data_IF_725684768388
#
_entry.id   IF_725684768388
#
_cell.length_a   1.000
_cell.length_b   1.000
_cell.length_c   1.000
_cell.angle_alpha   90.00
_cell.angle_beta   90.00
_cell.angle_gamma   90.00
#
_symmetry.space_group_name_H-M   'P 1'
#
loop_
_entity.id
_entity.type
_entity.pdbx_description
1 polymer ?
#
# COMPACT_ATOMS: atom_id res chain seq x y z
N UNK A 1 1.92 6.67 -20.63
CA UNK A 1 2.89 6.42 -21.23
C UNK A 1 1.09 5.13 -21.63
N UNK A 2 1.40 4.25 -22.88
CA UNK A 2 0.20 3.55 -22.85
C UNK A 2 0.13 2.38 -22.98
N UNK A 3 1.19 1.72 -23.01
CA UNK A 3 2.15 0.44 -23.22
C UNK A 3 3.44 0.08 -23.12
N UNK A 4 3.83 -0.67 -22.14
CA UNK A 4 5.37 -0.89 -22.15
C UNK A 4 5.91 -2.10 -23.16
N UNK A 5 5.13 -2.65 -23.46
CA UNK A 5 5.40 -4.05 -24.43
C UNK A 5 4.86 -3.58 -25.92
N UNK A 6 4.55 -2.69 -26.11
CA UNK A 6 3.76 -2.67 -27.46
C UNK A 6 5.34 -1.45 -28.07
N UNK A 7 5.54 -1.97 -29.40
CA UNK A 7 6.00 -1.08 -30.49
C UNK A 7 5.32 -1.22 -31.57
N UNK A 8 5.26 0.23 -32.27
CA UNK A 8 4.16 0.41 -33.10
C UNK A 8 4.89 1.21 -34.30
N UNK A 9 4.51 1.47 -35.53
CA UNK A 9 4.92 2.56 -36.64
C UNK A 9 3.70 2.08 -37.85
N UNK A 10 3.68 3.15 -38.93
CA UNK A 10 3.01 3.50 -39.97
C UNK A 10 4.03 2.85 -41.06
N UNK A 11 3.32 2.63 -41.42
CA UNK A 11 3.74 2.55 -43.18
C UNK A 11 3.16 3.40 -44.10
N UNK A 12 2.87 3.87 -44.95
CA UNK A 12 2.62 4.97 -46.41
C UNK A 12 2.81 4.72 -47.41
N UNK A 13 1.82 4.09 -48.39
CA UNK A 13 2.19 4.02 -49.71
C UNK A 13 1.98 5.48 -49.74
N UNK A 14 3.24 5.44 -51.43
CA UNK A 14 3.90 6.65 -51.84
C UNK A 14 3.70 6.29 -53.71
N UNK A 15 4.25 7.59 -54.05
CA UNK A 15 3.84 7.22 -55.37
C UNK A 15 5.19 6.07 -55.96
N UNK A 16 4.12 5.21 -56.61
CA UNK A 16 4.91 3.61 -57.74
C UNK A 16 5.51 3.36 -56.33
N UNK A 17 4.88 3.05 -55.27
CA UNK A 17 5.07 2.19 -54.29
C UNK A 17 3.67 1.85 -53.07
N UNK A 18 3.92 0.72 -53.31
CA UNK A 18 2.91 -0.04 -52.56
C UNK A 18 3.19 -0.88 -51.43
N UNK A 19 2.91 -0.40 -50.22
CA UNK A 19 3.71 -1.06 -48.67
C UNK A 19 3.13 -2.45 -49.11
N UNK A 20 3.96 -3.21 -48.98
CA UNK A 20 3.54 -4.91 -48.80
C UNK A 20 3.78 -5.19 -47.01
N UNK A 21 2.32 -5.69 -46.17
CA UNK A 21 2.50 -5.51 -45.15
C UNK A 21 3.23 -7.00 -44.92
N UNK A 22 3.14 -8.19 -45.85
CA UNK A 22 3.17 -9.24 -45.35
C UNK A 22 4.87 -9.53 -45.73
N UNK A 23 5.59 -8.48 -46.16
CA UNK A 23 6.75 -8.81 -46.46
C UNK A 23 7.52 -7.78 -45.51
N UNK A 24 7.00 -6.47 -45.21
CA UNK A 24 7.64 -4.95 -44.15
C UNK A 24 8.22 -6.37 -43.00
N UNK A 25 9.34 -5.63 -42.11
CA UNK A 25 10.15 -6.52 -41.04
C UNK A 25 10.12 -5.19 -39.95
N UNK A 26 10.19 -5.49 -39.02
CA UNK A 26 10.97 -4.64 -37.80
C UNK A 26 12.16 -6.05 -36.64
N UNK A 27 13.23 -4.97 -36.59
CA UNK A 27 14.11 -5.91 -36.04
C UNK A 27 14.37 -5.26 -34.54
N UNK A 28 14.50 -5.60 -33.35
CA UNK A 28 14.73 -5.42 -32.04
C UNK A 28 16.44 -6.22 -31.89
N UNK A 29 17.23 -5.18 -31.52
CA UNK A 29 18.40 -5.76 -31.27
C UNK A 29 19.27 -6.63 -31.87
N UNK A 30 19.19 -6.48 -33.48
CA UNK A 30 19.34 -6.79 -34.39
C UNK A 30 18.69 -8.49 -35.00
N UNK A 31 17.58 -8.78 -34.11
CA UNK A 31 16.25 -9.93 -34.40
C UNK A 31 15.54 -9.67 -35.21
N UNK A 32 14.78 -10.04 -35.55
CA UNK A 32 13.59 -10.02 -36.96
C UNK A 32 12.66 -10.42 -35.61
N UNK A 33 11.14 -9.37 -35.45
CA UNK A 33 10.04 -10.07 -34.61
C UNK A 33 9.04 -9.94 -35.47
N UNK A 34 8.13 -10.37 -35.04
CA UNK A 34 6.53 -10.90 -35.92
C UNK A 34 6.28 -9.36 -35.78
N UNK A 35 5.19 -9.12 -36.50
CA UNK A 35 4.92 -7.97 -36.70
C UNK A 35 2.99 -8.15 -37.06
N UNK A 36 2.17 -7.85 -36.32
CA UNK A 36 0.54 -7.73 -36.68
C UNK A 36 0.46 -6.10 -37.30
N UNK A 37 -0.09 -6.33 -38.88
CA UNK A 37 -0.66 -5.54 -39.51
C UNK A 37 -2.05 -5.42 -39.63
N UNK A 38 -2.74 -3.87 -39.40
CA UNK A 38 -3.97 -3.63 -39.61
C UNK A 38 -4.49 -3.47 -40.92
N UNK A 39 -5.54 -3.22 -40.78
CA UNK A 39 -6.20 -3.32 -42.69
C UNK A 39 -5.65 -2.14 -42.83
N UNK A 40 -5.27 -2.24 -44.46
CA UNK A 40 -4.81 -1.12 -45.21
C UNK A 40 -6.43 0.28 -45.37
N UNK A 41 -5.97 1.05 -45.23
CA UNK A 41 -6.49 2.62 -45.02
C UNK A 41 -6.69 3.75 -45.24
N UNK A 42 -7.03 4.26 -46.73
CA UNK A 42 -6.26 5.53 -47.36
C UNK A 42 -4.84 4.99 -48.08
N UNK A 43 -4.73 4.02 -47.89
CA UNK A 43 -2.52 3.75 -48.31
C UNK A 43 -2.12 3.81 -46.86
N UNK A 44 -2.29 3.49 -45.82
CA UNK A 44 -1.26 3.88 -44.55
C UNK A 44 -1.60 2.22 -43.91
N UNK A 45 -0.89 1.80 -43.23
CA UNK A 45 -0.88 0.25 -42.50
C UNK A 45 -0.05 0.38 -41.39
N UNK A 46 -1.02 0.51 -40.12
CA UNK A 46 -0.25 0.52 -38.68
C UNK A 46 0.03 -1.03 -38.86
N UNK A 47 1.51 -1.50 -38.17
CA UNK A 47 2.15 -2.39 -37.75
C UNK A 47 2.24 -2.09 -35.91
N UNK A 48 2.07 -3.70 -35.18
CA UNK A 48 2.24 -3.32 -34.21
C UNK A 48 3.30 -4.73 -33.65
N UNK A 49 4.61 -4.78 -32.93
CA UNK A 49 5.01 -5.85 -31.97
C UNK A 49 4.42 -5.77 -30.81
N UNK A 50 4.27 -6.48 -30.15
CA UNK A 50 4.09 -7.05 -28.76
C UNK A 50 5.22 -7.90 -28.21
N UNK A 51 5.72 -7.01 -27.17
CA UNK A 51 7.28 -8.11 -26.66
C UNK A 51 6.58 -9.46 -25.74
N UNK A 52 7.21 -10.25 -25.23
CA UNK A 52 6.50 -11.16 -24.66
C UNK A 52 6.82 -10.86 -23.07
N UNK A 53 8.18 -9.60 -23.15
CA UNK A 53 8.14 -9.00 -21.57
C UNK A 53 8.37 -7.31 -22.00
N UNK A 54 8.61 -6.84 -21.55
CA UNK A 54 8.57 -5.48 -21.73
C UNK A 54 10.53 -4.94 -21.49
N UNK A 55 11.37 -4.41 -21.94
CA UNK A 55 12.82 -4.37 -22.19
C UNK A 55 12.87 -3.98 -20.58
N UNK A 56 14.50 -4.40 -19.71
CA UNK A 56 14.50 -4.00 -18.68
C UNK A 56 14.47 -2.50 -18.56
N UNK A 57 14.10 -1.70 -17.16
CA UNK A 57 13.84 -0.87 -16.79
C UNK A 57 15.61 0.12 -17.15
N UNK A 58 15.36 1.27 -17.53
CA UNK A 58 16.33 2.07 -17.88
C UNK A 58 17.80 1.52 -19.11
N UNK A 59 17.33 0.42 -20.53
CA UNK A 59 18.04 -0.07 -21.06
C UNK A 59 17.97 0.92 -22.07
N UNK A 60 18.51 0.60 -23.01
CA UNK A 60 18.65 0.79 -24.65
C UNK A 60 18.71 -0.58 -25.90
N UNK A 61 17.51 -0.35 -26.13
CA UNK A 61 17.32 -1.17 -27.05
C UNK A 61 17.73 -0.50 -28.60
N UNK A 62 18.36 -0.89 -29.34
CA UNK A 62 18.21 -1.00 -31.25
C UNK A 62 17.02 -1.36 -31.89
N UNK A 63 16.44 -0.58 -32.51
CA UNK A 63 15.30 -0.50 -33.58
C UNK A 63 15.91 -0.32 -35.27
N UNK A 64 15.06 -1.26 -35.90
CA UNK A 64 15.14 -1.03 -37.62
C UNK A 64 14.01 -1.36 -38.19
N UNK A 65 13.67 -0.93 -38.87
CA UNK A 65 12.10 -1.29 -39.77
C UNK A 65 13.23 -1.57 -41.28
N UNK A 66 11.91 -2.29 -42.10
CA UNK A 66 12.31 -2.33 -43.51
C UNK A 66 11.14 -2.36 -43.77
N UNK A 67 10.47 -1.07 -44.51
CA UNK A 67 9.38 -1.28 -45.22
C UNK A 67 9.69 -1.51 -46.88
N UNK A 68 8.51 -2.75 -46.72
CA UNK A 68 9.07 -3.33 -48.59
C UNK A 68 8.09 -3.42 -49.27
N UNK A 69 7.67 -3.24 -50.85
CA UNK A 69 7.02 -2.84 -51.26
C UNK A 69 6.21 -4.13 -52.21
N UNK A 70 5.18 -4.42 -52.30
CA UNK A 70 4.82 -5.71 -52.89
C UNK A 70 5.28 -6.06 -54.62
N UNK A 71 6.45 -5.77 -54.98
CA UNK A 71 7.65 -5.92 -55.95
C UNK A 71 8.68 -6.98 -55.03
N UNK A 72 8.92 -6.75 -53.83
CA UNK A 72 9.91 -7.29 -52.32
C UNK A 72 11.28 -6.15 -52.70
N UNK A 73 10.87 -4.98 -53.08
CA UNK A 73 11.96 -4.06 -52.61
C UNK A 73 11.66 -3.05 -51.82
N UNK A 74 13.01 -2.98 -50.90
CA UNK A 74 12.86 -2.10 -49.48
C UNK A 74 12.63 -0.86 -50.13
N UNK A 75 11.87 0.16 -49.77
CA UNK A 75 11.35 1.75 -49.81
C UNK A 75 11.48 2.25 -48.64
N UNK A 76 11.41 1.78 -47.92
CA UNK A 76 12.33 2.63 -46.71
C UNK A 76 12.43 2.18 -45.67
N UNK A 77 13.64 2.61 -44.85
CA UNK A 77 14.21 2.19 -44.00
C UNK A 77 14.32 3.44 -42.72
N UNK A 78 13.66 2.70 -41.42
CA UNK A 78 14.02 3.70 -40.01
C UNK A 78 15.11 2.89 -39.52
N UNK A 79 15.97 3.45 -38.54
CA UNK A 79 16.10 3.06 -37.37
C UNK A 79 16.71 3.79 -36.40
N UNK A 80 16.71 3.52 -35.36
CA UNK A 80 17.28 4.09 -33.78
C UNK A 80 17.52 3.52 -32.36
N UNK A 81 17.30 4.36 -31.59
CA UNK A 81 17.40 3.70 -29.90
C UNK A 81 16.22 4.14 -29.21
N UNK A 82 15.61 2.88 -28.47
CA UNK A 82 14.85 3.22 -27.86
C UNK A 82 15.21 2.84 -26.59
N UNK A 83 14.56 3.77 -25.74
CA UNK A 83 15.20 4.18 -23.83
C UNK A 83 14.20 3.45 -23.45
N UNK A 84 14.12 2.21 -22.67
CA UNK A 84 13.62 2.18 -22.13
C UNK A 84 13.22 2.85 -20.55
N UNK A 85 11.89 3.37 -20.01
CA UNK A 85 11.57 3.79 -18.98
C UNK A 85 12.17 3.45 -17.95
N UNK A 86 12.11 4.14 -16.55
CA UNK A 86 12.52 3.84 -15.38
C UNK A 86 11.29 3.42 -14.82
N UNK A 87 11.09 2.12 -14.27
CA UNK A 87 9.92 1.33 -13.59
C UNK A 87 10.91 0.28 -12.46
N UNK A 88 9.75 0.48 -11.14
CA UNK A 88 10.45 -0.73 -10.20
C UNK A 88 9.92 -2.16 -11.18
N UNK A 89 10.56 -3.19 -9.93
CA UNK A 89 10.26 -4.31 -10.15
C UNK A 89 10.18 -5.21 -9.11
N UNK A 90 8.78 -5.28 -8.49
CA UNK A 90 8.65 -6.27 -7.55
C UNK A 90 9.36 -8.18 -7.68
N UNK A 91 10.28 -8.56 -7.41
CA UNK A 91 11.09 -9.99 -7.61
C UNK A 91 10.11 -10.71 -6.22
N UNK A 92 9.90 -12.06 -6.13
CA UNK A 92 9.07 -13.09 -4.98
C UNK A 92 9.81 -12.72 -3.63
N UNK A 93 11.45 -11.96 -3.68
CA UNK A 93 12.53 -12.67 -2.62
C UNK A 93 11.93 -11.11 -1.63
N UNK A 94 10.70 -10.07 -2.59
CA UNK A 94 10.04 -8.90 -1.60
C UNK A 94 8.75 -9.36 -1.18
N UNK A 95 8.26 -10.33 -1.54
CA UNK A 95 6.87 -10.44 -1.17
C UNK A 95 6.77 -10.96 0.49
N UNK A 96 5.85 -10.62 1.25
CA UNK A 96 6.22 -11.17 2.61
C UNK A 96 5.13 -12.39 2.89
N UNK A 97 5.57 -13.17 3.61
CA UNK A 97 4.74 -14.08 4.15
C UNK A 97 3.93 -14.63 5.81
N UNK A 98 3.06 -15.40 5.60
CA UNK A 98 2.12 -15.48 7.12
C UNK A 98 1.19 -13.70 7.04
N UNK A 99 0.94 -13.31 6.20
CA UNK A 99 -0.53 -12.18 6.64
C UNK A 99 -1.15 -12.72 6.91
N UNK A 100 -2.18 -11.65 7.36
CA UNK A 100 -3.33 -11.95 8.22
C UNK A 100 -3.95 -11.21 6.96
N UNK A 101 -4.63 -12.68 6.06
CA UNK A 101 -5.63 -11.81 5.19
C UNK A 101 -6.99 -11.54 5.61
N UNK A 102 -7.22 -12.02 6.73
CA UNK A 102 -8.67 -11.30 7.48
C UNK A 102 -9.02 -9.57 7.85
N UNK A 103 -7.67 -9.57 7.94
CA UNK A 103 -7.59 -7.96 8.42
C UNK A 103 -7.22 -7.03 7.54
N UNK A 104 -8.43 -6.40 6.42
CA UNK A 104 -7.87 -5.79 4.95
C UNK A 104 -7.44 -4.17 5.72
N UNK A 105 -7.02 -3.27 4.79
CA UNK A 105 -6.73 -1.98 4.81
C UNK A 105 -5.35 -1.29 5.29
N UNK A 106 -5.33 -0.28 6.10
CA UNK A 106 -4.05 0.33 6.22
C UNK A 106 -3.81 0.49 7.70
N UNK A 107 -2.43 0.51 8.13
CA UNK A 107 -2.23 1.28 9.19
C UNK A 107 -1.63 2.75 8.72
N UNK A 108 -2.16 3.58 9.46
CA UNK A 108 -1.90 5.07 9.61
C UNK A 108 -0.99 5.56 10.43
N UNK A 109 0.20 5.89 10.54
CA UNK A 109 0.84 6.64 11.51
C UNK A 109 1.18 7.83 11.33
N UNK A 110 0.78 8.94 12.25
CA UNK A 110 0.90 10.69 11.84
C UNK A 110 1.99 11.18 12.39
N UNK A 111 2.29 12.32 12.77
CA UNK A 111 2.87 13.08 13.33
C UNK A 111 2.51 14.34 12.51
N UNK A 112 2.06 15.73 13.78
CA UNK A 112 2.04 16.84 13.29
C UNK A 112 3.07 17.71 14.25
N UNK A 113 3.80 18.04 13.24
CA UNK A 113 4.68 19.34 14.06
C UNK A 113 3.86 20.72 14.04
N UNK A 114 4.52 21.97 14.97
CA UNK A 114 3.92 22.88 15.08
C UNK A 114 4.39 24.26 14.06
N UNK A 115 5.58 23.67 13.37
CA UNK A 115 6.50 24.47 13.15
C UNK A 115 6.58 25.01 11.32
N UNK A 116 5.74 23.74 10.84
CA UNK A 116 5.87 23.52 9.64
C UNK A 116 6.67 23.80 8.71
N UNK A 117 7.80 23.35 9.14
CA UNK A 117 9.60 23.30 8.55
C UNK A 117 9.79 22.35 7.37
N UNK A 118 8.57 21.12 7.01
CA UNK A 118 9.20 20.42 6.27
C UNK A 118 9.35 20.91 4.79
N UNK A 119 10.11 20.92 3.81
CA UNK A 119 10.72 21.28 2.32
C UNK A 119 10.70 20.00 1.49
N UNK A 120 11.16 18.68 2.37
CA UNK A 120 11.25 17.66 1.53
C UNK A 120 10.91 16.43 1.49
N UNK A 121 11.20 15.22 1.01
CA UNK A 121 10.75 13.83 1.92
C UNK A 121 12.26 13.25 2.44
N UNK A 122 13.08 13.91 2.56
CA UNK A 122 14.10 14.05 3.57
C UNK A 122 13.59 14.59 5.07
N UNK A 123 12.67 15.23 5.15
CA UNK A 123 12.80 16.65 6.05
C UNK A 123 11.26 15.41 6.28
N UNK A 124 10.16 14.69 5.73
CA UNK A 124 9.28 14.09 6.06
C UNK A 124 9.89 12.88 6.86
N UNK A 125 10.98 12.17 6.40
CA UNK A 125 11.49 11.02 7.27
C UNK A 125 11.89 11.34 8.56
N UNK A 126 12.41 12.49 8.59
CA UNK A 126 12.88 12.91 9.83
C UNK A 126 12.04 13.51 10.38
N UNK A 127 11.04 14.03 10.10
CA UNK A 127 9.61 14.26 11.37
C UNK A 127 9.04 12.82 11.41
N UNK A 128 9.06 12.26 10.79
CA UNK A 128 7.98 10.41 11.27
C UNK A 128 9.34 10.01 12.11
N UNK A 129 10.46 10.07 12.21
CA UNK A 129 11.51 9.95 13.24
C UNK A 129 11.62 10.52 14.71
N UNK A 130 10.60 11.90 14.53
CA UNK A 130 10.35 12.66 15.41
C UNK A 130 11.78 13.29 16.03
N UNK A 131 12.07 13.32 14.65
CA UNK A 131 13.52 14.70 14.91
C UNK A 131 13.52 15.95 14.25
N UNK A 132 12.12 16.32 13.62
CA UNK A 132 11.86 17.67 13.44
C UNK A 132 10.78 18.07 14.49
N UNK A 133 9.77 18.05 14.91
CA UNK A 133 9.18 18.09 15.98
C UNK A 133 9.12 17.91 17.43
N UNK A 134 9.35 18.81 17.94
CA UNK A 134 9.83 18.77 19.85
C UNK A 134 8.46 18.15 20.09
N UNK A 135 7.14 18.16 19.60
CA UNK A 135 6.07 17.28 20.14
C UNK A 135 5.04 17.10 19.07
N UNK A 136 4.40 16.04 18.91
CA UNK A 136 3.39 15.75 18.37
C UNK A 136 2.17 16.51 18.27
N UNK A 137 1.40 17.34 17.64
CA UNK A 137 0.10 17.70 17.45
C UNK A 137 -1.15 16.81 16.75
N UNK A 138 -1.03 15.74 16.59
CA UNK A 138 -1.75 14.90 15.65
C UNK A 138 -2.94 14.71 17.14
N UNK A 139 -4.40 15.11 16.76
CA UNK A 139 -5.48 14.81 17.62
C UNK A 139 -5.41 12.84 17.83
N UNK A 140 -5.43 12.31 18.70
CA UNK A 140 -5.46 11.05 18.81
C UNK A 140 -7.04 10.39 19.09
N UNK A 141 -7.80 11.68 19.22
CA UNK A 141 -9.64 11.44 19.25
C UNK A 141 -10.20 12.02 18.05
N UNK A 142 -9.50 12.71 17.21
CA UNK A 142 -9.88 12.59 15.49
C UNK A 142 -9.70 11.14 15.12
N UNK A 143 -10.73 10.27 14.84
CA UNK A 143 -10.68 9.23 14.29
C UNK A 143 -10.63 8.90 12.81
N UNK A 144 -11.31 9.98 12.31
CA UNK A 144 -11.45 9.40 10.92
C UNK A 144 -12.26 8.16 10.52
N UNK A 145 -12.00 7.18 9.41
CA UNK A 145 -12.28 6.17 9.06
C UNK A 145 -11.88 4.86 9.99
N UNK A 146 -10.89 5.43 11.00
CA UNK A 146 -10.17 4.52 11.67
C UNK A 146 -11.17 3.59 12.77
N UNK A 147 -10.76 2.50 13.30
CA UNK A 147 -11.52 1.46 14.11
C UNK A 147 -11.38 2.12 15.56
N UNK A 148 -10.62 2.95 15.76
CA UNK A 148 -10.18 3.53 17.08
C UNK A 148 -9.51 4.92 17.68
N UNK A 149 -9.32 5.32 18.46
CA UNK A 149 -8.22 6.52 18.73
C UNK A 149 -6.56 6.02 18.41
N UNK A 150 -6.20 7.18 18.33
CA UNK A 150 -4.99 6.66 18.13
C UNK A 150 -4.05 6.59 19.36
N UNK A 151 -2.96 5.78 18.89
CA UNK A 151 -2.13 5.04 20.06
C UNK A 151 -1.08 5.34 19.39
N UNK A 152 -0.13 5.70 20.55
CA UNK A 152 0.66 6.34 21.02
C UNK A 152 2.01 5.29 20.23
N UNK A 153 2.63 5.53 19.04
CA UNK A 153 3.89 4.67 18.62
C UNK A 153 5.05 5.40 18.48
N UNK A 154 5.72 5.28 19.40
CA UNK A 154 7.13 6.29 19.12
C UNK A 154 6.62 7.28 19.20
N UNK A 155 7.38 8.37 18.07
CA UNK A 155 6.99 9.35 18.37
C UNK A 155 5.90 9.63 17.24
N UNK A 156 5.08 8.62 16.83
CA UNK A 156 3.98 8.87 15.93
C UNK A 156 2.64 8.72 16.92
N UNK A 157 1.35 9.04 16.04
CA UNK A 157 0.25 8.46 16.68
C UNK A 157 -0.71 7.02 15.70
N UNK A 158 -0.64 5.66 16.22
CA UNK A 158 -1.33 5.12 14.78
C UNK A 158 -2.58 4.88 15.20
N UNK A 159 -2.85 4.57 13.77
CA UNK A 159 -4.30 4.49 13.95
C UNK A 159 -4.89 3.20 12.62
N UNK A 160 -5.50 2.49 12.76
CA UNK A 160 -6.05 1.14 12.14
C UNK A 160 -7.27 1.49 10.84
N UNK A 161 -6.81 1.93 9.49
CA UNK A 161 -7.88 2.31 8.76
C UNK A 161 -8.33 1.07 7.85
N UNK A 162 -9.70 0.57 8.35
CA UNK A 162 -10.07 -0.91 7.22
C UNK A 162 -10.20 -1.23 6.54
N UNK A 163 -10.67 -0.17 6.04
CA UNK A 163 -11.33 0.47 4.40
C UNK A 163 -10.47 1.01 3.37
N UNK A 164 -10.23 2.31 2.82
CA UNK A 164 -9.72 2.85 1.49
C UNK A 164 -8.93 3.85 2.08
N UNK A 165 -7.58 4.44 1.28
CA UNK A 165 -6.95 5.60 1.55
C UNK A 165 -7.77 6.47 0.73
N UNK A 166 -8.54 7.54 0.73
CA UNK A 166 -9.43 8.62 0.29
C UNK A 166 -9.52 9.39 1.14
N UNK A 167 -8.21 10.50 1.33
CA UNK A 167 -8.66 11.11 3.27
C UNK A 167 -8.23 12.74 2.70
N UNK A 168 -8.43 13.14 3.61
CA UNK A 168 -8.81 14.89 3.60
C UNK A 168 -8.74 15.23 4.87
N UNK A 169 -8.06 16.59 5.11
CA UNK A 169 -8.18 17.40 6.21
C UNK A 169 -9.61 17.56 6.90
N UNK A 170 -10.12 17.85 6.14
CA UNK A 170 -11.75 18.02 5.70
C UNK A 170 -12.97 16.45 5.16
N UNK A 171 -12.99 15.95 6.06
CA UNK A 171 -14.35 14.98 5.72
C UNK A 171 -15.22 15.35 4.88
N UNK A 172 -15.48 14.62 3.40
CA UNK A 172 -16.69 14.97 2.54
C UNK A 172 -16.51 16.24 1.37
N UNK A 173 -15.15 16.22 1.34
CA UNK A 173 -14.68 16.98 0.28
C UNK A 173 -14.81 16.21 -0.74
N UNK A 174 -13.91 17.10 -2.20
CA UNK A 174 -13.72 16.28 -2.90
C UNK A 174 -12.59 16.59 -3.80
N UNK A 175 -10.74 16.25 -2.89
CA UNK A 175 -9.80 16.23 -3.56
C UNK A 175 -9.10 15.33 -4.05
N UNK A 176 -9.17 15.27 -5.36
CA UNK A 176 -8.60 14.24 -5.90
C UNK A 176 -9.86 13.62 -7.20
N UNK A 177 -9.43 12.41 -6.80
CA UNK A 177 -10.32 11.74 -7.86
C UNK A 177 -11.69 10.76 -7.70
N UNK A 178 -11.77 10.48 -6.03
CA UNK A 178 -12.85 10.10 -5.62
C UNK A 178 -13.43 10.93 -4.89
N UNK A 179 -14.66 11.44 -4.92
CA UNK A 179 -15.35 12.67 -4.29
C UNK A 179 -15.88 11.42 -2.46
N UNK A 180 -16.12 12.46 -1.73
CA UNK A 180 -16.62 11.77 -0.27
C UNK A 180 -15.53 11.70 0.87
N UNK A 181 -14.38 12.09 0.21
CA UNK A 181 -13.32 12.59 1.21
C UNK A 181 -13.31 12.12 2.52
N UNK A 182 -12.78 10.77 3.08
CA UNK A 182 -12.65 10.70 4.65
C UNK A 182 -11.91 11.50 5.60
N UNK A 183 -12.51 11.91 6.61
CA UNK A 183 -11.48 12.93 7.33
C UNK A 183 -10.02 11.86 7.91
N UNK A 184 -9.28 12.48 7.44
CA UNK A 184 -7.95 12.13 8.29
C UNK A 184 -7.53 11.58 10.02
N UNK A 185 -6.93 10.82 9.79
CA UNK A 185 -7.31 10.06 11.36
C UNK A 185 -5.80 11.52 11.85
N UNK A 186 -6.26 12.11 13.17
CA UNK A 186 -5.42 12.67 13.78
C UNK A 186 -4.98 14.33 12.95
N UNK A 187 -5.54 14.66 11.93
CA UNK A 187 -5.17 15.72 11.30
C UNK A 187 -6.33 16.07 10.85
N UNK A 188 -6.95 17.65 10.94
CA UNK A 188 -5.88 18.37 11.75
C UNK A 188 -5.85 17.92 13.35
N UNK A 189 -4.77 18.72 14.21
CA UNK A 189 -4.81 18.08 15.25
C UNK A 189 -5.08 19.17 16.28
N UNK A 190 -4.78 19.04 17.58
CA UNK A 190 -5.04 19.86 18.98
C UNK A 190 -4.74 21.72 18.64
N UNK A 191 -3.87 21.60 17.99
CA UNK A 191 -4.01 23.30 17.38
C UNK A 191 -5.16 23.63 16.49
N UNK A 192 -6.12 22.88 15.64
CA UNK A 192 -7.03 23.10 14.81
C UNK A 192 -6.46 23.26 13.42
N UNK A 193 -5.35 22.96 13.09
CA UNK A 193 -4.73 23.21 11.90
C UNK A 193 -4.06 21.70 11.36
N UNK A 194 -4.49 21.45 10.09
CA UNK A 194 -3.67 20.69 9.49
C UNK A 194 -2.03 20.46 8.92
N UNK A 195 -1.68 21.99 8.56
CA UNK A 195 -0.42 22.28 8.08
C UNK A 195 0.98 21.63 9.26
N UNK A 196 1.88 20.99 8.43
CA UNK A 196 3.29 20.24 9.43
C UNK A 196 2.57 18.86 9.51
N UNK A 197 2.10 18.19 9.26
CA UNK A 197 1.53 16.93 9.25
C UNK A 197 2.64 16.23 8.26
N UNK A 198 2.90 14.81 8.70
CA UNK A 198 3.35 13.76 8.06
C UNK A 198 3.29 12.83 8.56
N UNK A 199 2.87 11.67 7.69
CA UNK A 199 2.14 10.61 7.59
C UNK A 199 3.02 8.89 7.05
N UNK A 200 3.16 8.25 7.78
CA UNK A 200 3.03 6.58 7.24
C UNK A 200 2.59 6.25 7.07
N UNK A 201 2.07 5.84 5.76
CA UNK A 201 0.93 4.38 5.51
C UNK A 201 2.08 3.00 5.05
N UNK A 202 1.24 1.72 5.93
CA UNK A 202 1.89 0.75 5.98
C UNK A 202 0.54 0.22 5.43
N UNK A 203 0.97 -1.21 4.60
CA UNK A 203 -0.15 -2.22 3.73
C UNK A 203 0.66 -3.16 3.04
N UNK A 204 -0.27 -3.94 3.02
CA UNK A 204 0.22 -5.67 2.41
C UNK A 204 -0.97 -5.80 0.97
N UNK A 205 -0.11 -5.93 0.20
CA UNK A 205 -1.22 -5.61 -1.19
C UNK A 205 -0.90 -6.53 -1.76
N UNK A 206 -1.72 -7.30 -2.20
CA UNK A 206 -2.12 -9.01 -3.18
C UNK A 206 -1.89 -8.08 -4.79
N UNK A 207 -0.99 -7.99 -5.06
CA UNK A 207 -0.54 -7.28 -6.75
C UNK A 207 -0.55 -9.22 -7.87
N UNK A 208 -1.25 -9.02 -8.75
CA UNK A 208 -0.93 -9.74 -10.09
C UNK A 208 0.20 -9.65 -10.49
N UNK A 209 0.16 -10.60 -10.70
CA UNK A 209 1.85 -10.88 -11.74
C UNK A 209 1.93 -9.86 -13.28
N UNK A 210 2.51 -9.63 -13.85
CA UNK A 210 2.93 -8.40 -14.87
C UNK A 210 2.99 -6.94 -14.05
N UNK A 211 2.70 -6.05 -15.18
CA UNK A 211 2.84 -4.84 -15.36
C UNK A 211 1.35 -4.23 -14.20
N UNK A 212 1.71 -3.15 -13.05
CA UNK A 212 0.71 -2.67 -12.21
C UNK A 212 0.60 -1.32 -12.62
N UNK A 213 -0.34 -0.55 -13.05
CA UNK A 213 -0.56 1.27 -12.99
C UNK A 213 -1.22 1.03 -11.87
N UNK A 214 -1.05 2.13 -11.09
CA UNK A 214 -1.07 2.87 -9.56
C UNK A 214 -0.73 4.40 -9.96
N UNK A 215 -1.91 5.07 -8.75
CA UNK A 215 -1.19 6.87 -8.82
C UNK A 215 -1.42 6.16 -7.22
N UNK A 216 -0.64 7.73 -6.79
CA UNK A 216 -1.32 8.76 -6.07
C UNK A 216 -1.37 9.45 -5.89
N UNK A 217 -2.63 10.44 -5.74
CA UNK A 217 -2.90 11.82 -5.73
C UNK A 217 -2.77 12.40 -4.34
N UNK A 218 -1.77 13.26 -4.36
CA UNK A 218 -1.71 14.42 -2.94
C UNK A 218 -1.36 16.03 -3.43
N UNK A 219 -1.88 16.32 -1.84
CA UNK A 219 -1.27 17.46 -1.00
C UNK A 219 -0.42 17.21 0.15
N UNK A 220 0.52 17.36 0.30
CA UNK A 220 1.70 17.95 -0.73
C UNK A 220 2.28 16.70 -0.89
N UNK A 221 3.77 16.15 -1.03
CA UNK A 221 4.54 15.30 -1.46
C UNK A 221 4.42 13.96 -0.80
N UNK A 222 4.73 12.79 -1.23
CA UNK A 222 4.65 11.61 -0.91
C UNK A 222 6.00 10.91 -1.97
N UNK A 223 6.27 9.69 -0.95
CA UNK A 223 7.31 8.28 -1.70
C UNK A 223 6.41 7.16 -1.34
N UNK A 224 6.13 6.26 -2.32
CA UNK A 224 5.49 4.87 -2.19
C UNK A 224 6.71 3.80 -2.42
N UNK A 225 7.71 3.00 -1.82
CA UNK A 225 8.29 1.75 -1.95
C UNK A 225 7.50 0.47 -1.28
N UNK A 226 8.03 -0.16 -2.26
CA UNK A 226 7.82 -1.85 -1.79
C UNK A 226 8.61 -2.78 -1.61
N UNK A 227 8.45 -3.31 -0.45
CA UNK A 227 9.63 -4.28 0.44
C UNK A 227 9.86 -5.15 1.73
N UNK A 228 10.42 -5.65 2.41
CA UNK A 228 10.38 -5.60 3.46
C UNK A 228 10.28 -4.21 4.81
N UNK A 229 9.53 -4.25 5.41
CA UNK A 229 9.19 -3.12 6.29
C UNK A 229 10.64 -2.70 7.32
N UNK A 230 11.25 -3.91 7.69
CA UNK A 230 12.61 -3.93 8.52
C UNK A 230 13.71 -3.56 7.98
N UNK A 231 13.70 -3.71 6.73
CA UNK A 231 14.83 -3.66 5.77
C UNK A 231 14.97 -2.70 4.33
N UNK A 232 15.37 -1.33 5.28
CA UNK A 232 14.15 -0.52 4.28
C UNK A 232 15.67 0.33 3.28
N UNK A 233 16.52 -0.46 3.13
CA UNK A 233 17.90 -0.71 1.76
C UNK A 233 17.63 -1.79 0.85
N UNK A 234 16.25 -2.57 1.65
CA UNK A 234 15.87 -3.72 0.85
C UNK A 234 14.96 -3.25 -0.34
N UNK A 235 14.20 -1.92 -0.10
CA UNK A 235 12.72 -1.67 -0.58
C UNK A 235 13.20 -1.10 -1.98
N UNK A 236 12.20 -1.41 -3.00
CA UNK A 236 12.09 -0.62 -4.09
C UNK A 236 11.14 0.11 -4.27
N UNK A 237 11.87 1.40 -4.76
CA UNK A 237 10.88 2.80 -5.40
C UNK A 237 10.25 2.42 -6.41
N UNK A 238 8.88 2.66 -5.62
CA UNK A 238 7.72 2.70 -7.02
C UNK A 238 7.38 3.97 -7.52
N UNK A 239 7.04 5.18 -6.61
CA UNK A 239 6.74 6.19 -7.28
C UNK A 239 6.57 7.30 -6.66
N UNK A 240 7.27 8.59 -6.40
CA UNK A 240 7.54 9.63 -5.49
C UNK A 240 7.08 10.70 -6.25
N UNK A 241 6.90 12.15 -5.55
CA UNK A 241 6.32 13.10 -5.64
C UNK A 241 7.62 14.34 -4.52
N UNK A 242 8.34 14.60 -4.54
CA UNK A 242 9.51 15.39 -3.50
C UNK A 242 9.08 17.15 -3.84
N UNK A 243 8.12 17.52 -3.53
CA UNK A 243 7.84 18.88 -4.01
C UNK A 243 6.72 19.56 -3.46
N UNK A 244 6.15 20.94 -2.93
CA UNK A 244 4.87 21.30 -2.62
C UNK A 244 4.01 21.25 -3.48
N UNK A 245 2.70 21.16 -3.44
CA UNK A 245 1.49 20.66 -4.47
C UNK A 245 0.52 21.05 -3.83
N UNK A 246 -0.52 21.48 -4.77
CA UNK A 246 -1.98 20.89 -4.44
C UNK A 246 -2.21 19.35 -4.81
N UNK A 247 -3.59 19.07 -4.66
CA UNK A 247 -4.51 17.90 -4.92
C UNK A 247 -3.68 17.74 -6.68
N UNK A 248 -3.28 16.15 -6.91
CA UNK A 248 -2.67 16.19 -8.41
C UNK A 248 -2.46 14.73 -8.37
N UNK A 249 -2.24 14.01 -9.28
CA UNK A 249 -1.97 12.76 -9.83
C UNK A 249 -0.38 12.80 -10.19
N UNK A 250 0.27 11.63 -8.93
CA UNK A 250 1.21 10.78 -10.10
C UNK A 250 1.19 9.51 -10.13
N UNK A 251 1.61 8.83 -11.03
CA UNK A 251 0.79 8.27 -11.99
C UNK A 251 2.31 7.42 -12.04
N UNK A 252 2.40 5.93 -12.02
CA UNK A 252 3.73 5.49 -12.14
C UNK A 252 2.85 3.80 -12.30
N UNK A 253 4.00 3.07 -13.30
CA UNK A 253 4.18 1.73 -13.60
C UNK A 253 5.50 0.85 -12.65
N UNK A 254 4.67 -0.33 -12.40
CA UNK A 254 6.09 -1.32 -12.28
C UNK A 254 5.51 -2.40 -12.47
N UNK A 255 6.53 -3.35 -12.34
CA UNK A 255 6.05 -4.97 -12.53
C UNK A 255 6.52 -5.78 -11.75
N UNK A 256 5.59 -6.70 -11.52
CA UNK A 256 5.29 -7.58 -10.57
C UNK A 256 5.81 -9.15 -11.19
N UNK A 257 7.08 -9.61 -10.74
CA UNK A 257 7.66 -10.84 -11.43
C UNK A 257 6.62 -12.23 -11.04
N UNK A 258 6.49 -12.45 -9.68
CA UNK A 258 5.16 -13.38 -9.65
C UNK A 258 3.79 -12.59 -8.76
N UNK A 259 2.55 -13.32 -8.64
CA UNK A 259 1.86 -12.53 -8.15
C UNK A 259 2.01 -13.25 -6.47
N UNK A 260 1.61 -12.23 -5.64
CA UNK A 260 1.65 -12.31 -4.23
C UNK A 260 1.70 -11.18 -3.56
N UNK A 261 1.57 -11.13 -2.26
CA UNK A 261 1.50 -9.89 -1.26
C UNK A 261 2.69 -8.81 -1.19
N UNK A 262 2.87 -7.84 -1.11
CA UNK A 262 3.89 -7.33 -1.06
C UNK A 262 3.81 -5.98 0.20
N UNK A 263 4.65 -6.12 0.94
CA UNK A 263 4.11 -4.72 1.99
C UNK A 263 4.70 -3.53 1.01
N UNK A 264 3.99 -2.39 1.41
CA UNK A 264 3.98 -1.13 0.94
C UNK A 264 4.19 -0.72 2.00
N UNK A 265 4.82 1.13 1.78
CA UNK A 265 5.00 2.05 2.79
C UNK A 265 4.76 3.65 1.85
N UNK A 266 3.83 4.17 2.00
CA UNK A 266 3.91 5.47 1.85
C UNK A 266 4.29 6.11 3.21
N UNK A 267 5.58 7.44 2.45
CA UNK A 267 5.28 8.39 3.18
C UNK A 267 4.17 9.68 2.36
N UNK A 268 3.71 10.42 3.14
CA UNK A 268 2.98 11.47 3.11
C UNK A 268 3.81 13.11 3.73
N UNK A 269 3.70 14.25 3.37
CA UNK A 269 3.92 15.23 4.08
C UNK A 269 2.63 16.61 3.26
N UNK A 270 2.20 17.43 4.32
CA UNK A 270 2.18 18.63 4.28
C UNK A 270 2.59 19.82 5.00
N UNK A 271 3.36 20.87 4.27
CA UNK A 271 4.00 21.95 4.30
C UNK A 271 2.82 22.67 4.99
N UNK A 272 1.92 23.15 3.70
CA UNK A 272 0.49 23.83 4.62
C UNK A 272 -0.17 24.00 3.27
N UNK A 273 -1.08 24.49 3.56
CA UNK A 273 -2.85 24.48 2.93
C UNK A 273 -3.37 23.90 2.96
N UNK A 274 -3.66 22.78 1.73
CA UNK A 274 -4.79 22.19 1.37
C UNK A 274 -4.13 20.43 1.74
N UNK A 275 -4.84 19.50 2.42
CA UNK A 275 -4.40 18.00 3.02
C UNK A 275 -5.08 17.47 2.52
N UNK A 276 -4.75 16.15 1.39
CA UNK A 276 -5.01 15.19 1.04
C UNK A 276 -4.12 14.25 0.24
N UNK A 277 -4.90 12.99 0.28
CA UNK A 277 -4.24 11.51 -0.23
C UNK A 277 -5.06 10.63 -0.59
N UNK A 278 -4.93 10.32 -1.72
CA UNK A 278 -5.49 9.23 -2.54
C UNK A 278 -4.61 7.68 -3.28
N UNK A 279 -4.69 6.63 -2.57
CA UNK A 279 -4.15 5.37 -3.24
C UNK A 279 -4.64 4.64 -4.02
N UNK A 280 -4.73 4.36 -5.32
CA UNK A 280 -5.47 3.69 -6.47
C UNK A 280 -4.46 2.94 -7.07
N UNK A 281 -5.43 2.01 -7.90
CA UNK A 281 -4.47 1.34 -9.15
C UNK A 281 -5.60 1.55 -10.61
N UNK A 282 -4.86 1.47 -11.36
CA UNK A 282 -5.59 2.04 -13.10
C UNK A 282 -5.84 1.09 -13.63
N UNK A 283 -7.29 0.35 -13.69
CA UNK A 283 -7.36 -0.68 -14.54
C UNK A 283 -6.74 -0.57 -16.26
N UNK A 284 -6.81 -2.06 -16.98
CA UNK A 284 -6.09 -1.96 -17.99
C UNK A 284 -7.52 -0.29 -19.08
N UNK A 285 -8.96 -0.58 -19.16
CA UNK A 285 -9.60 0.32 -19.73
C UNK A 285 -9.39 1.80 -19.23
N UNK A 286 -8.43 2.11 -18.57
CA UNK A 286 -8.02 3.74 -18.00
C UNK A 286 -8.80 4.24 -16.78
N UNK A 287 -9.56 2.93 -15.92
CA UNK A 287 -10.55 3.16 -14.91
C UNK A 287 -9.77 3.21 -13.50
N UNK A 288 -9.71 4.28 -12.39
CA UNK A 288 -9.16 4.78 -11.40
C UNK A 288 -10.04 3.97 -10.25
N UNK A 289 -9.31 3.27 -9.64
CA UNK A 289 -10.03 2.17 -8.33
C UNK A 289 -8.83 2.69 -6.83
N UNK A 290 -9.41 3.08 -6.10
CA UNK A 290 -8.97 3.05 -4.71
C UNK A 290 -8.08 1.58 -4.11
N UNK A 291 -7.01 1.20 -3.88
CA UNK A 291 -6.75 0.18 -2.96
C UNK A 291 -7.66 -0.18 -1.91
N UNK A 292 -7.95 -1.49 -2.01
CA UNK A 292 -9.03 -2.19 -1.15
C UNK A 292 -10.44 -1.85 -1.22
N UNK A 293 -10.85 -1.17 -2.44
CA UNK A 293 -12.24 -0.56 -2.96
C UNK A 293 -12.78 -2.32 -3.84
N UNK A 294 -13.01 -2.99 -2.65
CA UNK A 294 -12.94 -4.39 -3.88
C UNK A 294 -14.61 -4.86 -4.93
N UNK A 295 -15.41 -3.78 -3.87
CA UNK A 295 -16.92 -3.50 -4.60
C UNK A 295 -16.54 -2.91 -5.98
N UNK A 296 -15.63 -1.93 -6.30
CA UNK A 296 -15.21 -1.66 -7.62
C UNK A 296 -14.00 -2.29 -8.35
N UNK A 297 -13.87 -3.44 -7.35
CA UNK A 297 -12.69 -4.22 -8.31
C UNK A 297 -10.65 -3.54 -8.11
N UNK A 298 -10.71 -2.76 -6.40
CA UNK A 298 -9.74 -2.35 -6.34
C UNK A 298 -8.66 -3.74 -5.62
N UNK A 299 -7.40 -3.36 -5.74
CA UNK A 299 -6.57 -4.09 -5.03
C UNK A 299 -6.46 -4.70 -3.73
N UNK A 300 -6.47 -5.91 -3.40
CA UNK A 300 -6.47 -5.94 -2.15
C UNK A 300 -5.39 -5.69 -1.17
N UNK A 301 -5.97 -5.12 0.13
CA UNK A 301 -4.49 -4.41 0.70
C UNK A 301 -5.11 -5.35 2.41
N UNK A 302 -3.92 -5.03 3.11
CA UNK A 302 -4.07 -5.90 4.35
C UNK A 302 -3.68 -5.09 5.55
N UNK A 303 -3.94 -4.81 6.30
CA UNK A 303 -2.98 -3.77 7.28
C UNK A 303 -2.14 -4.56 8.61
N UNK A 304 -1.60 -5.91 8.25
CA UNK A 304 -1.23 -6.60 9.15
C UNK A 304 -0.28 -7.70 8.81
N UNK A 305 0.65 -7.25 8.71
CA UNK A 305 1.93 -8.88 8.71
C UNK A 305 1.26 -9.72 9.94
N UNK A 306 0.84 -10.68 9.58
CA UNK A 306 0.21 -11.97 10.77
C UNK A 306 0.57 -11.43 12.00
N UNK A 307 0.15 -10.94 12.39
CA UNK A 307 0.53 -10.65 14.55
C UNK A 307 0.53 -12.18 15.25
N UNK A 308 1.75 -12.92 15.57
CA UNK A 308 1.32 -14.15 16.12
C UNK A 308 -0.20 -13.93 16.42
N UNK A 309 -0.75 -15.30 16.39
CA UNK A 309 -1.91 -15.65 17.15
C UNK A 309 -2.23 -15.10 18.55
N UNK A 310 -3.09 -14.58 19.31
CA UNK A 310 -3.34 -14.92 20.76
C UNK A 310 -2.60 -15.84 21.23
N UNK A 311 -1.51 -15.45 22.25
CA UNK A 311 -1.42 -17.22 22.92
C UNK A 311 -1.07 -16.06 24.10
N UNK A 312 -1.51 -17.81 25.02
CA UNK A 312 -1.35 -17.33 26.69
C UNK A 312 0.25 -17.87 26.77
N UNK A 313 1.31 -17.11 26.99
CA UNK A 313 2.39 -17.20 27.21
C UNK A 313 3.13 -17.53 28.27
N UNK A 314 2.24 -17.31 29.68
CA UNK A 314 2.65 -17.65 30.70
C UNK A 314 1.79 -17.84 31.75
N UNK A 315 1.64 -18.90 32.69
CA UNK A 315 0.45 -18.93 34.23
C UNK A 315 1.63 -19.33 34.76
N UNK A 316 1.42 -18.77 36.16
CA UNK A 316 2.45 -18.77 36.93
C UNK A 316 1.18 -18.67 38.31
N UNK A 317 1.70 -19.26 39.54
CA UNK A 317 1.24 -18.91 40.64
C UNK A 317 2.02 -18.51 41.70
N UNK A 318 1.89 -17.06 42.83
CA UNK A 318 3.18 -17.00 43.47
C UNK A 318 2.77 -17.63 44.79
N UNK A 319 3.75 -17.26 46.01
CA UNK A 319 3.62 -18.37 47.20
C UNK A 319 2.28 -17.96 47.73
N UNK A 320 1.71 -16.50 47.67
CA UNK A 320 1.01 -16.30 48.43
C UNK A 320 -0.14 -16.68 47.98
N UNK A 321 -0.42 -17.52 47.01
CA UNK A 321 -1.66 -18.00 46.37
C UNK A 321 -1.94 -17.14 44.76
N UNK A 322 -1.29 -15.84 44.85
CA UNK A 322 -2.13 -15.11 43.51
C UNK A 322 -1.33 -15.71 42.23
N UNK A 323 -2.66 -15.63 40.75
CA UNK A 323 -2.00 -16.06 40.10
C UNK A 323 -1.60 -15.58 38.61
N UNK A 324 -0.97 -15.61 37.97
CA UNK A 324 -0.80 -13.86 36.85
C UNK A 324 -0.95 -15.01 35.77
N UNK A 325 -1.50 -14.32 34.62
CA UNK A 325 -2.00 -15.03 33.67
C UNK A 325 -1.17 -13.59 32.66
N UNK A 326 -0.13 -13.94 31.71
CA UNK A 326 0.78 -13.47 30.68
C UNK A 326 -0.23 -14.23 29.25
N UNK A 327 0.10 -13.02 28.50
CA UNK A 327 0.16 -13.32 26.82
C UNK A 327 0.58 -12.43 25.94
N UNK A 328 0.96 -12.52 24.88
CA UNK A 328 1.29 -11.95 23.93
C UNK A 328 0.16 -10.56 23.61
N UNK A 329 0.01 -9.83 23.19
CA UNK A 329 -0.96 -8.48 23.38
C UNK A 329 -0.39 -7.61 22.44
N UNK A 330 -1.39 -6.40 22.22
CA UNK A 330 -0.97 -5.06 21.30
C UNK A 330 -0.61 -3.81 22.29
N UNK A 331 0.53 -2.95 22.30
CA UNK A 331 0.76 -1.96 22.55
C UNK A 331 -0.13 -1.08 22.85
N UNK A 332 -0.93 -0.57 24.37
CA UNK A 332 -2.11 0.60 24.09
C UNK A 332 -3.38 0.13 24.28
N UNK A 333 -3.71 -1.61 24.05
CA UNK A 333 -4.53 -2.34 23.95
C UNK A 333 -4.91 -2.69 25.64
N UNK A 334 -6.23 -2.23 26.33
CA UNK A 334 -6.98 -2.53 27.59
C UNK A 334 -7.80 -3.58 26.88
N UNK A 335 -7.52 -4.33 27.71
CA UNK A 335 -7.85 -6.04 28.34
C UNK A 335 -8.59 -6.33 29.73
N UNK A 336 -9.84 -7.04 29.72
CA UNK A 336 -10.56 -7.81 30.31
C UNK A 336 -10.26 -9.27 30.52
N UNK A 337 -10.16 -9.60 31.87
CA UNK A 337 -10.10 -10.80 32.01
C UNK A 337 -11.19 -11.24 32.63
N UNK A 338 -12.07 -12.42 32.18
CA UNK A 338 -13.06 -12.82 32.84
C UNK A 338 -12.71 -14.08 33.30
N UNK A 339 -12.52 -14.31 35.01
CA UNK A 339 -12.27 -15.95 35.77
C UNK A 339 -14.08 -16.23 35.99
N UNK A 340 -13.93 -18.13 35.85
CA UNK A 340 -14.80 -18.80 36.27
C UNK A 340 -14.83 -20.05 36.92
N UNK A 341 -15.44 -21.26 37.19
CA UNK A 341 -15.11 -22.02 37.48
C UNK A 341 -15.55 -23.31 37.09
N UNK A 342 -16.61 -22.97 35.90
CA UNK A 342 -17.04 -23.40 34.71
C UNK A 342 -17.08 -22.90 33.44
N UNK A 343 -16.58 -22.92 32.08
CA UNK A 343 -17.03 -22.23 30.92
C UNK A 343 -18.09 -22.53 30.14
N UNK A 344 -18.98 -23.78 30.59
CA UNK A 344 -20.44 -24.53 29.99
C UNK A 344 -21.47 -23.77 30.27
N UNK A 345 -21.71 -22.12 30.07
CA UNK A 345 -22.42 -21.37 29.90
C UNK A 345 -23.22 -21.32 28.80
N UNK A 346 -24.43 -21.17 28.18
CA UNK A 346 -25.32 -20.79 27.31
C UNK A 346 -24.85 -19.66 26.53
N UNK A 347 -24.62 -18.43 27.63
CA UNK A 347 -24.85 -17.19 27.39
C UNK A 347 -23.28 -16.88 27.03
N UNK A 348 -23.19 -16.62 25.65
CA UNK A 348 -21.89 -16.49 24.97
C UNK A 348 -21.90 -15.14 24.37
N UNK A 349 -23.17 -14.34 24.75
CA UNK A 349 -22.85 -12.72 24.38
C UNK A 349 -22.28 -11.96 24.91
N UNK A 350 -21.42 -12.23 26.19
CA UNK A 350 -20.05 -11.47 26.64
C UNK A 350 -18.96 -11.68 25.95
N UNK A 351 -18.87 -12.26 25.15
CA UNK A 351 -17.78 -13.04 24.78
C UNK A 351 -17.39 -12.93 23.66
N UNK A 352 -16.43 -11.60 22.95
CA UNK A 352 -15.92 -11.64 21.87
C UNK A 352 -14.21 -12.30 21.23
N UNK A 353 -14.56 -13.22 20.35
CA UNK A 353 -13.39 -14.09 20.14
C UNK A 353 -11.96 -13.20 20.01
N UNK A 354 -11.16 -12.89 20.68
CA UNK A 354 -9.97 -12.48 20.46
C UNK A 354 -8.84 -13.01 19.60
N UNK A 355 -8.78 -13.97 19.06
CA UNK A 355 -7.97 -14.82 17.71
C UNK A 355 -8.08 -14.34 16.41
N UNK A 356 -9.01 -14.05 16.18
CA UNK A 356 -9.39 -13.29 14.51
C UNK A 356 -9.24 -11.82 14.57
N UNK A 357 -9.66 -11.08 15.85
CA UNK A 357 -10.04 -9.61 15.97
C UNK A 357 -8.73 -9.10 16.39
N UNK A 358 -7.78 -9.39 17.22
CA UNK A 358 -6.80 -8.51 18.28
C UNK A 358 -5.41 -9.43 17.90
N UNK A 359 -4.87 -9.74 16.91
CA UNK A 359 -3.50 -10.35 16.82
C UNK A 359 -2.11 -9.46 17.86
N UNK A 360 -1.57 -10.22 18.03
CA UNK A 360 -0.47 -9.28 19.01
C UNK A 360 0.68 -8.74 18.24
N UNK A 361 0.82 -7.56 18.69
CA UNK A 361 2.13 -6.85 17.75
C UNK A 361 3.30 -7.08 18.28
N UNK A 362 3.20 -8.19 19.33
CA UNK A 362 5.16 -7.97 19.98
C UNK A 362 5.11 -7.88 20.82
N UNK A 363 3.83 -6.75 21.85
CA UNK A 363 3.65 -6.47 23.44
C UNK A 363 3.45 -7.76 24.15
N UNK A 364 3.96 -7.80 25.83
CA UNK A 364 2.87 -8.86 26.30
C UNK A 364 2.17 -7.47 27.74
N UNK A 365 1.11 -8.24 28.07
CA UNK A 365 -0.14 -8.07 29.01
C UNK A 365 -0.05 -9.19 30.31
N UNK A 366 0.27 -8.99 31.50
CA UNK A 366 0.06 -9.31 32.53
C UNK A 366 -0.86 -9.38 33.44
N UNK A 367 -1.94 -9.89 34.04
CA UNK A 367 -2.74 -9.84 35.00
C UNK A 367 -2.64 -10.05 35.95
N UNK A 368 -2.79 -10.14 36.96
CA UNK A 368 -2.83 -11.08 38.82
C UNK A 368 -4.33 -10.44 39.03
N UNK A 369 -4.50 -12.06 39.22
CA UNK A 369 -5.69 -12.26 40.09
C UNK A 369 -5.65 -12.69 41.48
N UNK A 370 -5.59 -11.71 42.36
CA UNK A 370 -5.30 -12.40 44.00
C UNK A 370 -6.35 -13.65 44.27
N UNK A 371 -4.93 -13.88 45.18
CA UNK A 371 -5.46 -15.38 46.28
C UNK A 371 -6.92 -15.32 46.78
N UNK A 372 -7.72 -14.41 46.78
CA UNK A 372 -8.85 -14.22 47.58
C UNK A 372 -9.78 -14.04 46.79
N UNK A 373 -9.90 -13.61 45.47
CA UNK A 373 -10.71 -13.92 44.17
C UNK A 373 -10.84 -15.18 43.93
N UNK A 374 -9.90 -15.75 43.82
CA UNK A 374 -8.97 -17.28 43.21
C UNK A 374 -9.82 -17.82 44.47
N UNK A 375 -9.76 -18.12 45.58
CA UNK A 375 -10.44 -19.17 46.60
C UNK A 375 -11.94 -18.78 46.24
N UNK A 376 -12.36 -17.49 46.51
CA UNK A 376 -14.27 -17.15 46.31
C UNK A 376 -14.30 -17.61 45.12
N UNK A 377 -13.67 -17.48 44.05
CA UNK A 377 -14.42 -18.35 42.40
C UNK A 377 -14.63 -20.05 42.74
N UNK A 378 -13.11 -20.60 43.22
CA UNK A 378 -13.44 -22.37 43.23
C UNK A 378 -13.13 -22.87 44.14
N UNK A 379 -14.10 -23.80 44.90
CA UNK A 379 -13.89 -24.66 46.10
C UNK A 379 -12.60 -26.18 45.41
N UNK A 380 -12.57 -26.14 43.85
CA UNK A 380 -12.00 -27.25 43.57
C UNK A 380 -10.48 -27.15 43.20
N UNK A 381 -10.20 -25.54 43.31
CA UNK A 381 -9.16 -25.26 42.99
C UNK A 381 -8.91 -25.31 41.13
N UNK A 382 -9.89 -25.26 40.24
CA UNK A 382 -9.67 -24.93 38.82
C UNK A 382 -10.15 -23.49 38.36
N UNK A 383 -9.94 -22.69 38.05
CA UNK A 383 -9.68 -21.35 37.56
C UNK A 383 -9.90 -21.59 35.76
N UNK A 384 -11.01 -21.17 35.12
CA UNK A 384 -10.71 -21.11 34.02
C UNK A 384 -10.82 -19.35 33.84
N UNK A 385 -9.87 -18.94 32.51
CA UNK A 385 -10.16 -17.41 32.33
C UNK A 385 -10.01 -17.56 30.70
N UNK A 386 -10.74 -15.92 30.22
CA UNK A 386 -11.17 -15.84 28.90
C UNK A 386 -10.87 -14.40 28.83
N UNK A 387 -9.98 -14.02 27.75
CA UNK A 387 -9.35 -12.68 27.96
C UNK A 387 -10.32 -12.10 26.79
N UNK A 388 -10.64 -10.72 27.09
CA UNK A 388 -11.61 -10.20 25.66
C UNK A 388 -10.87 -8.92 25.63
N UNK A 389 -11.15 -7.81 24.63
CA UNK A 389 -11.39 -6.45 24.37
C UNK A 389 -11.52 -5.63 25.31
N UNK A 390 -11.53 -4.65 26.02
CA UNK A 390 -12.12 -4.01 27.04
C UNK A 390 -12.80 -2.52 25.88
N UNK A 391 -14.48 -2.76 26.10
CA UNK A 391 -14.78 -1.72 25.08
C UNK A 391 -14.99 -0.09 26.28
#
# INVERSE_FOLDING_TARGET
MTSLTNFSFRGNDFEGCEVDPASTKLFIDDKEVELVASAKTQGATDFTHTLDAPFETNSEHTFRIELVDTLGNIVGTESGIVKAPIFGILTPDLQASGINTSNPGFIWRVIQNGAFIQESLADTELNLAGELADENFADPALIGPATGPGIVAGPLLEFEIPSVINLNQLGGDSAGNFPDDLQMPGVPGLNFIADGASAEIVTFVEFPAGFNTVGVNSDDGFRMEAGPLDQPESRELLGEFDAPRGASDSIFVFNVIEAGVYPIRVIWTNGAGGASIEIFSIKEDGTKVLFNDLENGGLKAYRGAGGAPFVITAISTAANGDVSLTWNSRPGQSYAVLAKDNLDETDISLWDELDDSIQSQGDSTTIVVSSEAVNFLTKTGKIFFRVRKQE
#
